data_IF_159078837430
#
_entry.id   IF_159078837430
#
_cell.length_a   1.000
_cell.length_b   1.000
_cell.length_c   1.000
_cell.angle_alpha   90.00
_cell.angle_beta   90.00
_cell.angle_gamma   90.00
#
_symmetry.space_group_name_H-M   'P 1'
#
loop_
_entity.id
_entity.type
_entity.pdbx_description
1 polymer ?
#
# COMPACT_ATOMS: atom_id res chain seq x y z
N UNK A 1 -0.23 1.49 1.28
CA UNK A 1 -0.44 2.65 0.88
C UNK A 1 -0.41 3.42 2.41
N UNK A 2 0.34 4.48 2.78
CA UNK A 2 0.42 5.33 3.83
C UNK A 2 0.82 6.63 3.18
N UNK A 3 -0.09 7.56 4.17
CA UNK A 3 0.61 9.04 3.95
C UNK A 3 1.58 9.67 4.11
N UNK A 4 2.48 10.46 3.61
CA UNK A 4 3.54 10.93 3.99
C UNK A 4 3.18 11.58 5.32
N UNK A 5 2.49 12.30 5.56
CA UNK A 5 2.64 12.98 7.10
C UNK A 5 1.42 12.12 7.82
N UNK A 6 1.96 10.89 8.00
CA UNK A 6 0.91 10.15 8.78
C UNK A 6 2.03 10.24 10.04
N UNK A 7 1.81 10.60 11.62
CA UNK A 7 2.11 10.84 12.68
C UNK A 7 2.03 9.51 13.38
N UNK A 8 0.96 8.60 13.05
CA UNK A 8 0.17 7.58 14.08
C UNK A 8 1.29 5.86 13.71
N UNK A 9 0.83 5.77 11.90
CA UNK A 9 2.31 4.89 11.41
C UNK A 9 2.92 5.50 10.42
N UNK A 10 3.84 6.05 10.81
CA UNK A 10 5.23 6.50 9.96
C UNK A 10 5.15 5.73 8.59
N UNK A 11 5.88 6.36 7.86
CA UNK A 11 6.69 5.98 6.60
C UNK A 11 7.55 4.64 6.77
N UNK A 12 8.12 5.00 7.95
CA UNK A 12 9.63 4.00 8.11
C UNK A 12 9.15 2.36 8.53
N UNK A 13 7.78 2.91 9.75
CA UNK A 13 7.22 1.90 10.25
C UNK A 13 6.55 0.74 9.02
N UNK A 14 6.18 1.48 8.06
CA UNK A 14 5.79 0.43 6.90
C UNK A 14 7.05 0.29 6.16
N UNK A 15 8.60 0.53 5.54
CA UNK A 15 9.65 0.63 5.38
C UNK A 15 10.33 -0.84 6.31
N UNK A 16 9.68 -0.93 7.30
CA UNK A 16 10.53 -2.13 8.46
C UNK A 16 9.47 -3.53 7.72
N UNK A 17 8.00 -3.37 7.82
CA UNK A 17 7.07 -4.16 7.06
C UNK A 17 7.53 -4.87 5.92
N UNK A 18 7.98 -3.89 4.93
CA UNK A 18 8.85 -4.12 3.29
C UNK A 18 9.60 -5.13 3.66
N UNK A 19 10.42 -4.76 4.80
CA UNK A 19 11.33 -6.02 5.08
C UNK A 19 11.12 -7.41 5.06
N UNK A 20 10.05 -7.38 5.95
CA UNK A 20 9.49 -8.44 6.39
C UNK A 20 9.02 -9.12 5.28
N UNK A 21 7.89 -8.53 4.44
CA UNK A 21 7.25 -9.02 3.36
C UNK A 21 7.72 -8.62 1.94
N UNK A 22 8.82 -9.66 1.49
CA UNK A 22 9.53 -9.11 0.28
C UNK A 22 8.57 -8.93 -1.00
N UNK A 23 7.52 -9.61 -0.77
CA UNK A 23 6.55 -9.76 -1.94
C UNK A 23 6.03 -8.43 -2.05
N UNK A 24 5.36 -7.76 -1.12
CA UNK A 24 4.82 -6.41 -0.72
C UNK A 24 5.49 -5.78 -1.11
N UNK A 25 3.85 -4.12 -1.58
CA UNK A 25 4.56 -3.57 -2.57
C UNK A 25 3.82 -1.85 -1.60
N UNK A 26 5.01 -0.88 -1.51
CA UNK A 26 4.68 0.74 -0.75
C UNK A 26 4.52 1.45 -1.64
N UNK A 27 3.42 1.94 -1.62
CA UNK A 27 3.33 3.31 -2.21
C UNK A 27 3.12 4.02 -0.73
N UNK A 28 3.64 5.33 -1.05
CA UNK A 28 3.50 6.45 0.07
C UNK A 28 2.91 7.79 -0.81
N UNK A 29 1.37 8.19 0.02
CA UNK A 29 1.12 9.65 -0.80
C UNK A 29 1.45 10.29 -0.51
N UNK A 30 1.58 11.30 -0.65
CA UNK A 30 2.05 13.03 -0.73
C UNK A 30 1.02 13.83 -0.12
N UNK A 31 1.20 14.72 1.04
CA UNK A 31 0.33 15.54 1.70
C UNK A 31 -1.09 14.98 2.50
N UNK A 32 -0.87 13.70 2.43
CA UNK A 32 -2.01 12.70 3.21
C UNK A 32 -1.07 12.59 4.59
N UNK A 33 -2.36 12.38 5.50
CA UNK A 33 -2.17 11.83 7.04
C UNK A 33 -2.69 10.29 7.27
N UNK A 34 -3.19 10.24 8.45
CA UNK A 34 -3.44 9.04 8.78
C UNK A 34 -4.34 8.16 7.78
N UNK A 35 -5.33 9.21 7.53
CA UNK A 35 -6.72 9.09 6.50
C UNK A 35 -6.83 9.27 5.19
N UNK A 36 -5.18 8.79 4.49
CA UNK A 36 -5.17 9.07 3.48
C UNK A 36 -6.36 8.22 2.15
N UNK A 37 -6.56 7.30 2.58
CA UNK A 37 -8.01 7.02 1.85
C UNK A 37 -9.10 8.14 1.69
N UNK A 38 -9.37 9.27 2.89
CA UNK A 38 -10.33 9.95 2.78
C UNK A 38 -9.74 11.46 2.49
N UNK A 39 -8.69 11.49 2.35
CA UNK A 39 -7.66 13.03 2.19
C UNK A 39 -7.47 12.82 0.89
N UNK A 40 -7.35 12.15 0.26
CA UNK A 40 -6.35 11.49 -1.21
C UNK A 40 -7.04 10.51 -1.65
N UNK A 41 -8.41 10.43 -2.32
CA UNK A 41 -9.63 9.04 -2.56
C UNK A 41 -9.22 9.16 -3.56
N UNK A 42 -8.92 10.03 -4.81
CA UNK A 42 -8.28 9.38 -6.12
C UNK A 42 -7.01 8.44 -6.50
N UNK A 43 -6.21 9.42 -5.86
CA UNK A 43 -4.63 8.78 -5.40
C UNK A 43 -4.87 7.42 -5.05
N UNK A 44 -5.45 7.35 -3.76
CA UNK A 44 -5.46 5.78 -3.06
C UNK A 44 -6.12 4.71 -3.61
N UNK A 45 -7.34 5.08 -4.56
CA UNK A 45 -7.68 4.70 -5.60
C UNK A 45 -7.62 4.18 -6.77
N UNK A 46 -6.94 4.78 -7.36
CA UNK A 46 -5.80 4.22 -8.30
C UNK A 46 -5.12 3.69 -8.07
N UNK A 47 -4.06 3.45 -6.76
CA UNK A 47 -3.39 2.72 -6.16
C UNK A 47 -4.18 1.31 -5.93
N UNK A 48 -4.99 1.50 -5.58
CA UNK A 48 -5.49 0.03 -5.51
C UNK A 48 -6.13 -0.72 -6.24
N UNK A 49 -6.65 0.18 -7.36
CA UNK A 49 -6.79 -0.52 -8.47
C UNK A 49 -5.94 -1.41 -9.26
N UNK A 50 -4.96 -0.50 -9.44
CA UNK A 50 -3.63 -0.57 -9.84
C UNK A 50 -2.83 -2.21 -9.16
N UNK A 51 -2.94 -2.26 -7.96
CA UNK A 51 -2.36 -3.35 -6.95
C UNK A 51 -3.68 -4.96 -7.15
N UNK A 52 -4.71 -4.24 -7.58
CA UNK A 52 -6.25 -5.78 -7.72
C UNK A 52 -5.92 -6.39 -8.85
N UNK A 53 -5.45 -5.09 -9.93
CA UNK A 53 -5.82 -6.08 -11.21
C UNK A 53 -4.47 -6.03 -12.28
N UNK A 54 -3.26 -5.88 -10.80
CA UNK A 54 -1.94 -6.70 -11.39
C UNK A 54 -1.55 -8.14 -11.23
N UNK A 55 -1.41 -8.85 -12.16
CA UNK A 55 -1.86 -10.31 -12.14
C UNK A 55 -0.57 -11.08 -12.00
N UNK A 56 0.11 -10.39 -12.10
CA UNK A 56 2.28 -10.11 -11.77
C UNK A 56 2.51 -11.48 -10.75
N UNK A 57 1.43 -11.80 -9.69
CA UNK A 57 2.09 -12.33 -8.61
C UNK A 57 1.10 -13.65 -7.89
N UNK A 58 -0.16 -14.44 -8.60
CA UNK A 58 -1.01 -14.95 -8.27
C UNK A 58 -0.52 -16.34 -9.14
N UNK A 59 0.18 -17.46 -9.11
CA UNK A 59 -0.05 -18.68 -8.83
C UNK A 59 -0.51 -19.28 -7.60
N UNK A 60 -1.99 -19.00 -7.82
CA UNK A 60 -2.82 -19.81 -6.36
C UNK A 60 -2.58 -20.86 -7.27
N UNK A 61 -2.05 -21.72 -6.24
CA UNK A 61 -1.90 -23.36 -6.37
C UNK A 61 -3.30 -23.79 -5.69
N UNK A 62 -4.21 -23.89 -6.54
CA UNK A 62 -5.47 -24.57 -6.11
C UNK A 62 -5.28 -25.53 -5.03
N UNK A 63 -6.13 -25.78 -3.77
CA UNK A 63 -5.84 -27.29 -2.74
C UNK A 63 -6.99 -27.81 -3.73
N UNK A 64 -5.44 -29.09 -3.55
CA UNK A 64 -6.26 -30.55 -4.08
C UNK A 64 -7.67 -31.12 -3.24
#
# INVERSE_FOLDING_TARGET
VVGSEDEWSPVAQHEQMLQLCPTARLSVVEGAGHFAPVEAPEEVTDLLVDFLTDRSGVEHSAPR
#
